data_IF_502204516943
#
_entry.id   IF_502204516943
#
_cell.length_a   1.000
_cell.length_b   1.000
_cell.length_c   1.000
_cell.angle_alpha   90.00
_cell.angle_beta   90.00
_cell.angle_gamma   90.00
#
_symmetry.space_group_name_H-M   'P 1'
#
loop_
_entity.id
_entity.type
_entity.pdbx_description
1 polymer ?
#
# COMPACT_ATOMS: atom_id res chain seq x y z
N UNK A 1 34.99 -11.82 -17.43
CA UNK A 1 34.59 -12.46 -16.08
C UNK A 1 32.85 -12.63 -16.42
N UNK A 2 32.28 -13.37 -16.31
CA UNK A 2 30.59 -13.92 -16.23
C UNK A 2 30.03 -13.25 -15.21
N UNK A 3 29.16 -12.05 -15.07
CA UNK A 3 28.60 -11.75 -13.49
C UNK A 3 27.44 -12.00 -13.97
N UNK A 4 27.18 -13.48 -13.18
CA UNK A 4 25.55 -14.02 -13.80
C UNK A 4 24.52 -13.52 -13.47
N UNK A 5 23.40 -13.76 -14.07
CA UNK A 5 22.19 -13.13 -13.60
C UNK A 5 21.99 -13.46 -12.25
N UNK A 6 21.62 -11.83 -11.50
CA UNK A 6 20.58 -12.37 -10.07
C UNK A 6 19.15 -11.89 -11.02
N UNK A 7 18.59 -13.23 -11.92
CA UNK A 7 17.04 -13.31 -11.72
C UNK A 7 16.32 -13.83 -10.55
N UNK A 8 17.06 -14.31 -9.86
CA UNK A 8 16.27 -15.19 -8.76
C UNK A 8 15.50 -13.88 -7.73
N UNK A 9 16.11 -13.35 -7.68
CA UNK A 9 15.52 -12.38 -6.57
C UNK A 9 14.92 -11.48 -7.13
N UNK A 10 14.29 -11.35 -8.30
CA UNK A 10 13.19 -10.61 -9.40
C UNK A 10 12.21 -11.34 -9.29
N UNK A 11 12.11 -12.28 -9.37
CA UNK A 11 10.45 -13.15 -9.22
C UNK A 11 9.72 -13.00 -7.79
N UNK A 12 10.63 -13.47 -7.24
CA UNK A 12 9.97 -13.38 -5.60
C UNK A 12 8.91 -12.35 -5.16
N UNK A 13 9.60 -11.12 -5.07
CA UNK A 13 9.29 -10.08 -4.80
C UNK A 13 8.04 -9.65 -5.44
N UNK A 14 7.96 -10.21 -6.87
CA UNK A 14 5.89 -9.85 -7.48
C UNK A 14 5.39 -10.91 -6.37
N UNK A 15 5.71 -12.02 -6.44
CA UNK A 15 4.54 -13.33 -6.26
C UNK A 15 4.43 -12.62 -4.45
N UNK A 16 5.61 -12.31 -3.58
CA UNK A 16 5.06 -11.91 -2.19
C UNK A 16 4.20 -10.96 -2.29
N UNK A 17 4.07 -9.62 -3.21
CA UNK A 17 3.14 -8.74 -3.37
C UNK A 17 1.67 -8.95 -3.58
N UNK A 18 1.71 -10.31 -4.74
CA UNK A 18 0.47 -10.83 -5.07
C UNK A 18 0.04 -11.49 -3.92
N UNK A 19 0.48 -12.13 -2.97
CA UNK A 19 0.50 -12.66 -1.99
C UNK A 19 -0.38 -12.02 -0.62
N UNK A 20 0.38 -10.34 -0.64
CA UNK A 20 -0.13 -9.96 0.83
C UNK A 20 -1.58 -9.00 -0.01
N UNK A 21 -1.47 -9.37 -1.07
CA UNK A 21 -3.15 -8.79 -2.26
C UNK A 21 -4.03 -9.69 -1.60
N UNK A 22 -4.33 -11.27 -1.89
CA UNK A 22 -4.56 -12.29 -1.96
C UNK A 22 -5.07 -12.16 -0.56
N UNK A 23 -4.32 -12.28 0.52
CA UNK A 23 -4.83 -12.30 2.12
C UNK A 23 -5.31 -10.95 2.45
N UNK A 24 -4.79 -9.90 1.74
CA UNK A 24 -5.86 -8.27 2.32
C UNK A 24 -7.39 -8.65 1.35
N UNK A 25 -7.46 -9.23 0.37
CA UNK A 25 -8.87 -9.07 -0.56
C UNK A 25 -9.56 -10.71 0.65
N UNK A 26 -9.00 -11.27 1.65
CA UNK A 26 -9.54 -12.42 1.86
C UNK A 26 -10.12 -11.82 3.67
N UNK A 27 -10.04 -11.21 3.75
CA UNK A 27 -10.07 -10.12 5.14
C UNK A 27 -10.81 -8.85 5.42
N UNK A 28 -11.48 -9.22 3.79
CA UNK A 28 -12.63 -8.15 3.13
C UNK A 28 -13.84 -8.40 2.78
N UNK A 29 -14.80 -8.05 2.77
CA UNK A 29 -16.08 -8.74 2.15
C UNK A 29 -15.87 -7.84 0.71
N UNK A 30 -16.28 -8.57 -0.12
CA UNK A 30 -16.10 -8.22 -1.44
C UNK A 30 -17.29 -7.46 -2.04
N UNK A 31 -18.18 -7.17 -1.59
CA UNK A 31 -19.44 -5.90 -1.49
C UNK A 31 -19.07 -4.57 -0.90
N UNK A 32 -17.75 -4.52 -0.29
CA UNK A 32 -17.41 -3.58 0.23
C UNK A 32 -15.85 -2.83 0.08
N UNK A 33 -15.67 -3.73 -1.52
CA UNK A 33 -14.88 -3.44 -2.15
C UNK A 33 -15.20 -2.25 -3.36
N UNK A 34 -15.08 -0.63 -3.59
CA UNK A 34 -14.92 0.21 -4.30
C UNK A 34 -14.21 0.00 -5.33
N UNK A 35 -12.91 -0.06 -4.97
CA UNK A 35 -12.05 -0.37 -6.60
C UNK A 35 -10.76 -0.86 -5.45
N UNK A 36 -9.87 -1.62 -6.83
CA UNK A 36 -8.26 -2.01 -6.62
C UNK A 36 -7.48 -1.04 -7.62
N UNK A 37 -6.56 -0.35 -7.03
CA UNK A 37 -5.67 0.23 -7.68
C UNK A 37 -3.85 -0.39 -7.70
N UNK A 38 -3.33 -0.42 -8.70
CA UNK A 38 -2.55 -0.73 -8.52
C UNK A 38 -1.70 0.20 -9.17
N UNK A 39 -0.05 0.71 -8.35
CA UNK A 39 1.00 1.73 -7.95
C UNK A 39 2.13 0.90 -8.62
N UNK A 40 3.11 1.43 -9.57
CA UNK A 40 4.09 1.14 -9.80
C UNK A 40 5.45 1.94 -9.33
N UNK A 41 6.48 1.41 -8.42
CA UNK A 41 7.15 2.14 -7.86
C UNK A 41 8.70 1.92 -8.64
N UNK A 42 9.60 2.13 -8.05
CA UNK A 42 11.54 1.49 -8.16
C UNK A 42 11.22 1.74 -10.18
N UNK A 43 11.64 2.83 -10.56
CA UNK A 43 11.35 2.54 -12.24
C UNK A 43 10.82 1.53 -12.25
N UNK A 44 9.44 0.93 -12.54
CA UNK A 44 8.80 -0.55 -13.41
C UNK A 44 8.73 -1.53 -12.39
N UNK A 45 9.58 -1.62 -11.87
CA UNK A 45 10.38 -2.98 -10.81
C UNK A 45 9.22 -3.23 -10.08
N UNK A 46 8.82 -2.93 -9.19
CA UNK A 46 7.60 -2.93 -7.69
C UNK A 46 6.46 -2.65 -7.97
N UNK A 47 5.26 -3.45 -7.88
CA UNK A 47 3.52 -3.31 -8.03
C UNK A 47 3.01 -3.16 -6.58
N UNK A 48 2.80 -2.43 -6.29
CA UNK A 48 1.59 -2.06 -4.99
C UNK A 48 0.59 -1.98 -5.29
N UNK A 49 -0.36 -2.76 -4.80
CA UNK A 49 -2.04 -2.43 -4.91
C UNK A 49 -2.68 -1.80 -3.15
N UNK A 50 -3.29 -1.35 -3.57
CA UNK A 50 -4.34 -0.11 -2.82
C UNK A 50 -5.88 -0.42 -3.08
N UNK A 51 -6.47 -1.46 -2.20
CA UNK A 51 -7.87 -1.66 -1.83
C UNK A 51 -8.40 -0.34 -1.09
N UNK A 52 -9.15 0.08 -1.79
CA UNK A 52 -10.34 1.06 -1.60
C UNK A 52 -12.08 0.78 -1.00
N UNK A 53 -12.17 1.10 0.23
CA UNK A 53 -13.52 0.62 0.82
C UNK A 53 -14.58 1.40 0.76
N UNK A 54 -15.78 0.85 1.34
CA UNK A 54 -17.41 1.54 1.06
C UNK A 54 -17.25 2.41 2.26
N UNK A 55 -16.37 2.69 3.64
CA UNK A 55 -16.54 3.39 4.43
C UNK A 55 -15.02 4.17 4.08
N UNK A 56 -14.60 4.46 3.01
CA UNK A 56 -13.60 5.16 2.53
C UNK A 56 -12.29 4.72 2.39
N UNK A 57 -12.03 3.70 3.97
CA UNK A 57 -10.69 3.45 3.86
C UNK A 57 -10.15 2.77 3.38
N UNK A 58 -8.67 2.64 3.70
CA UNK A 58 -7.50 1.83 2.41
C UNK A 58 -6.85 1.04 3.11
N UNK A 59 -6.21 0.10 2.07
CA UNK A 59 -5.56 -1.33 2.46
C UNK A 59 -4.19 -0.90 1.33
N UNK A 60 -2.70 -1.38 1.54
CA UNK A 60 -1.75 -1.39 0.67
C UNK A 60 -1.11 -2.35 1.00
N UNK A 61 -0.72 -3.29 0.07
CA UNK A 61 -0.03 -4.17 0.02
C UNK A 61 1.51 -3.92 0.55
N UNK A 62 1.48 -2.49 0.61
CA UNK A 62 3.12 -1.83 1.36
C UNK A 62 3.38 -1.82 2.59
N UNK A 63 2.33 -2.04 3.21
CA UNK A 63 1.93 -2.61 4.91
C UNK A 63 2.75 -1.22 5.64
N UNK A 64 3.02 0.09 5.30
CA UNK A 64 3.79 1.08 5.74
C UNK A 64 3.08 1.44 6.88
N UNK A 65 1.80 1.44 6.68
CA UNK A 65 1.07 2.12 8.13
C UNK A 65 1.19 1.39 9.07
N UNK A 66 1.22 -0.05 8.92
CA UNK A 66 2.02 -0.80 10.37
C UNK A 66 2.81 -0.94 10.58
N UNK A 67 4.26 -0.82 9.74
CA UNK A 67 5.45 -0.64 9.97
C UNK A 67 6.03 0.18 10.75
N UNK A 68 5.32 1.74 10.33
CA UNK A 68 6.23 2.69 10.91
C UNK A 68 5.08 4.26 11.42
N UNK A 69 3.94 3.54 11.81
CA UNK A 69 2.70 4.17 11.93
C UNK A 69 2.56 5.79 11.59
N UNK A 70 3.05 5.62 10.19
CA UNK A 70 2.28 6.95 9.46
C UNK A 70 1.60 6.22 8.15
N UNK A 71 0.93 7.57 7.48
CA UNK A 71 -0.02 6.96 6.41
C UNK A 71 1.17 6.64 5.03
N UNK A 72 1.15 5.31 4.52
CA UNK A 72 1.55 5.28 3.12
C UNK A 72 1.48 6.19 2.02
N UNK A 73 2.51 7.05 1.60
CA UNK A 73 2.96 7.49 0.51
C UNK A 73 1.83 7.41 -0.59
N UNK A 74 1.35 6.44 -1.09
CA UNK A 74 0.60 5.93 -1.98
C UNK A 74 -0.73 5.86 -1.40
N UNK A 75 -1.25 6.38 -0.43
CA UNK A 75 -2.54 6.85 0.10
C UNK A 75 -2.68 8.44 -0.29
N UNK A 76 -1.60 9.09 -0.91
CA UNK A 76 -2.05 10.59 -0.84
C UNK A 76 -2.37 10.50 -2.75
N UNK A 77 -1.60 9.42 -3.10
CA UNK A 77 -2.15 9.09 -4.82
C UNK A 77 -3.75 9.00 -4.63
N UNK A 78 -3.78 8.11 -4.20
CA UNK A 78 -5.37 7.87 -4.12
C UNK A 78 -6.54 9.04 -3.24
N UNK A 79 -6.10 9.70 -2.26
CA UNK A 79 -6.91 10.71 -2.02
C UNK A 79 -7.07 11.43 -2.88
N UNK A 80 -6.45 12.63 -3.78
CA UNK A 80 -6.14 12.83 -4.85
C UNK A 80 -6.73 12.14 -6.07
N UNK A 81 -6.97 11.00 -6.19
CA UNK A 81 -7.95 10.20 -7.33
C UNK A 81 -9.27 10.16 -7.12
N UNK A 82 -9.76 9.87 -5.34
CA UNK A 82 -11.26 9.46 -5.71
C UNK A 82 -11.53 10.82 -4.29
N UNK A 83 -13.02 10.99 -4.44
CA UNK A 83 -13.37 12.06 -3.59
C UNK A 83 -13.74 10.82 -2.41
N UNK A 84 -14.06 9.60 -2.78
CA UNK A 84 -14.58 8.67 -1.43
C UNK A 84 -13.32 8.25 -0.72
N UNK A 85 -12.14 8.72 -0.92
CA UNK A 85 -11.26 8.31 -0.40
C UNK A 85 -11.18 9.04 0.92
N UNK A 86 -10.75 8.48 2.30
CA UNK A 86 -10.61 9.02 3.17
C UNK A 86 -9.68 8.57 4.62
N UNK A 87 -9.30 9.13 5.28
CA UNK A 87 -7.80 8.51 6.73
C UNK A 87 -8.12 8.98 7.71
N UNK A 88 -8.16 8.33 8.87
CA UNK A 88 -8.13 8.89 10.17
C UNK A 88 -6.67 9.73 10.48
N UNK A 89 -6.76 11.29 10.80
CA UNK A 89 -5.12 12.00 11.14
C UNK A 89 -4.73 11.24 11.77
N UNK A 90 -5.17 10.77 12.99
CA UNK A 90 -4.91 9.38 14.22
C UNK A 90 -4.35 8.52 14.09
N UNK A 91 -3.88 7.80 13.11
CA UNK A 91 -3.48 7.16 12.38
C UNK A 91 -1.93 7.54 12.00
N UNK A 92 -1.53 8.60 12.33
CA UNK A 92 -0.35 9.33 12.58
C UNK A 92 0.52 9.11 13.96
N UNK A 93 1.47 8.31 14.20
CA UNK A 93 1.80 8.40 15.49
C UNK A 93 2.31 9.92 15.98
N UNK A 94 2.21 9.57 17.60
CA UNK A 94 2.24 11.10 17.74
C UNK A 94 3.55 12.05 17.74
N UNK A 95 4.46 11.23 17.06
CA UNK A 95 6.41 11.42 17.28
C UNK A 95 6.24 12.03 16.11
N UNK A 96 5.37 11.90 15.46
CA UNK A 96 5.64 12.78 13.76
C UNK A 96 4.93 14.43 13.87
N UNK A 97 4.11 14.40 15.09
CA UNK A 97 3.78 15.77 15.02
C UNK A 97 4.62 16.67 15.79
N UNK A 98 4.68 17.90 15.03
CA UNK A 98 5.79 19.17 15.97
C UNK A 98 5.45 19.33 17.24
N UNK A 99 6.21 19.14 18.34
CA UNK A 99 5.94 19.46 19.35
C UNK A 99 6.03 21.27 19.08
N UNK A 100 5.04 21.59 19.82
CA UNK A 100 4.42 23.13 20.07
C UNK A 100 5.40 23.65 21.62
N UNK A 101 6.69 23.93 21.04
CA UNK A 101 7.27 24.65 21.98
C UNK A 101 7.42 25.59 21.96
#
# INVERSE_FOLDING_TARGET
LNDNYDENIREDSYDTQKSFLIDILNTIQQTDIIKLWQTVISCGTKKQFIVLLTDGSHRCTCNLLITHEYPCQHFYKVLRSSSQARWHIGLVASRWYKDNK
#
